data_IF_406455816804
#
_entry.id   IF_406455816804
#
_cell.length_a   1.000
_cell.length_b   1.000
_cell.length_c   1.000
_cell.angle_alpha   90.00
_cell.angle_beta   90.00
_cell.angle_gamma   90.00
#
_symmetry.space_group_name_H-M   'P 1'
#
loop_
_entity.id
_entity.type
_entity.pdbx_description
1 polymer ?
#
# COMPACT_ATOMS: atom_id res chain seq x y z
N UNK A 1 7.23 19.60 -2.63
CA UNK A 1 6.49 19.02 -2.92
C UNK A 1 6.40 17.38 -2.37
N UNK A 2 5.36 16.28 -1.55
CA UNK A 2 5.80 15.61 -1.21
C UNK A 2 5.55 14.57 -2.29
N UNK A 3 6.65 13.03 -2.18
CA UNK A 3 6.31 12.24 -3.27
C UNK A 3 5.73 10.98 -2.69
N UNK A 4 5.49 9.89 -3.11
CA UNK A 4 5.17 8.46 -3.28
C UNK A 4 5.79 7.68 -3.68
N UNK A 5 6.59 7.09 -3.31
CA UNK A 5 7.52 6.14 -3.93
C UNK A 5 7.15 4.51 -3.26
N UNK A 6 7.41 3.64 -4.01
CA UNK A 6 7.50 2.46 -3.61
C UNK A 6 8.90 1.71 -3.45
N UNK A 7 8.71 1.06 -2.87
CA UNK A 7 9.76 0.12 -2.10
C UNK A 7 9.34 -1.13 -3.60
N UNK A 8 10.74 -1.59 -3.96
CA UNK A 8 10.73 -3.05 -5.15
C UNK A 8 9.72 -4.28 -4.42
N UNK A 9 10.05 -4.12 -2.92
CA UNK A 9 8.75 -5.04 -2.27
C UNK A 9 7.41 -5.10 -2.60
N UNK A 10 6.97 -3.43 -2.37
CA UNK A 10 6.15 -2.95 -1.96
C UNK A 10 5.58 -2.98 -3.94
N UNK A 11 6.03 -2.98 -4.83
CA UNK A 11 5.83 -2.47 -6.26
C UNK A 11 5.73 -4.42 -6.94
N UNK A 12 6.34 -5.28 -6.02
CA UNK A 12 6.25 -6.88 -6.12
C UNK A 12 4.69 -6.87 -5.52
N UNK A 13 5.03 -6.97 -4.29
CA UNK A 13 3.35 -7.00 -3.88
C UNK A 13 1.76 -6.66 -4.63
N UNK A 14 2.00 -5.25 -5.47
CA UNK A 14 0.90 -4.94 -5.81
C UNK A 14 0.87 -5.58 -7.42
N UNK A 15 2.00 -5.57 -7.80
CA UNK A 15 1.64 -7.07 -9.50
C UNK A 15 1.27 -7.86 -9.10
N UNK A 16 1.85 -8.58 -8.26
CA UNK A 16 0.83 -10.01 -7.36
C UNK A 16 -0.58 -9.86 -7.45
N UNK A 17 -0.95 -8.98 -6.35
CA UNK A 17 -1.78 -8.61 -6.21
C UNK A 17 -2.65 -8.13 -7.77
N UNK A 18 -2.13 -7.28 -8.71
CA UNK A 18 -3.42 -7.57 -9.97
C UNK A 18 -2.92 -8.51 -10.84
N UNK A 19 -2.44 -9.12 -10.91
CA UNK A 19 -2.13 -10.32 -11.29
C UNK A 19 -3.30 -11.52 -10.59
N UNK A 20 -3.58 -11.52 -9.62
CA UNK A 20 -4.59 -12.19 -8.92
C UNK A 20 -6.18 -11.79 -9.49
N UNK A 21 -6.07 -10.31 -9.33
CA UNK A 21 -7.56 -9.88 -9.88
C UNK A 21 -7.88 -9.70 -11.35
N UNK A 22 -6.80 -9.79 -12.02
CA UNK A 22 -6.63 -10.04 -13.17
C UNK A 22 -7.64 -11.17 -13.68
N UNK A 23 -6.16 -12.25 -13.25
CA UNK A 23 -6.86 -13.57 -13.99
C UNK A 23 -8.38 -13.82 -13.22
N UNK A 24 -9.17 -13.08 -12.17
CA UNK A 24 -10.70 -13.12 -11.83
C UNK A 24 -11.32 -12.93 -12.92
N UNK A 25 -11.04 -11.57 -12.80
CA UNK A 25 -11.47 -10.54 -14.04
C UNK A 25 -11.05 -9.25 -14.26
N UNK A 26 -10.60 -8.66 -15.84
CA UNK A 26 -9.96 -7.23 -16.18
C UNK A 26 -10.33 -6.61 -15.29
N UNK A 27 -11.70 -5.84 -14.81
CA UNK A 27 -12.97 -4.84 -14.57
C UNK A 27 -12.30 -5.15 -13.02
N UNK A 28 -12.26 -6.49 -12.31
CA UNK A 28 -11.60 -6.45 -11.10
C UNK A 28 -10.52 -5.43 -10.82
N UNK A 29 -9.41 -5.95 -11.57
CA UNK A 29 -7.89 -5.44 -11.23
C UNK A 29 -7.95 -4.01 -11.40
N UNK A 30 -8.58 -4.11 -12.65
CA UNK A 30 -8.76 -2.17 -13.07
C UNK A 30 -9.26 -1.21 -11.58
N UNK A 31 -10.13 -2.16 -10.92
CA UNK A 31 -11.19 -1.30 -9.87
C UNK A 31 -10.16 -1.59 -8.56
N UNK A 32 -9.46 -2.23 -8.43
CA UNK A 32 -7.96 -2.43 -7.18
C UNK A 32 -6.98 -1.37 -7.41
N UNK A 33 -6.71 -1.24 -8.61
CA UNK A 33 -5.29 -0.73 -9.01
C UNK A 33 -6.05 1.17 -8.74
N UNK A 34 -7.14 1.33 -9.61
CA UNK A 34 -8.03 2.76 -8.99
C UNK A 34 -7.95 2.42 -7.29
N UNK A 35 -7.96 2.24 -6.52
CA UNK A 35 -8.43 1.81 -5.58
C UNK A 35 -6.99 2.69 -4.40
N UNK A 36 -5.79 1.45 -5.05
CA UNK A 36 -4.50 2.44 -4.62
C UNK A 36 -4.32 3.42 -5.11
N UNK A 37 -4.21 4.19 -6.07
CA UNK A 37 -4.00 5.14 -6.63
C UNK A 37 -4.85 6.16 -5.95
N UNK A 38 -5.87 5.92 -5.89
CA UNK A 38 -6.90 7.02 -4.75
C UNK A 38 -6.19 7.37 -3.34
N UNK A 39 -5.33 5.67 -3.08
CA UNK A 39 -4.64 5.85 -1.44
C UNK A 39 -3.57 6.42 -1.29
N UNK A 40 -2.64 6.60 -2.81
CA UNK A 40 -1.55 7.30 -2.94
C UNK A 40 -1.61 8.86 -3.06
N UNK A 41 -2.92 8.95 -4.12
CA UNK A 41 -3.30 10.83 -3.58
C UNK A 41 -3.40 11.23 -2.57
N UNK A 42 -4.48 10.19 -1.56
CA UNK A 42 -4.28 11.13 -0.25
C UNK A 42 -3.13 11.18 0.63
N UNK A 43 -2.38 9.91 0.59
CA UNK A 43 -1.08 9.84 0.80
C UNK A 43 -0.30 11.25 0.84
N UNK A 44 0.03 11.78 -0.77
CA UNK A 44 0.39 12.78 -0.76
C UNK A 44 -0.30 14.06 -0.37
N UNK A 45 -1.79 14.00 -0.06
CA UNK A 45 -2.41 15.75 0.21
C UNK A 45 -2.14 15.61 1.62
N UNK A 46 -2.01 14.38 2.52
CA UNK A 46 -1.60 14.39 3.69
C UNK A 46 -1.32 13.05 4.46
N UNK A 47 -0.45 12.62 4.50
CA UNK A 47 -0.13 11.86 4.98
C UNK A 47 -0.59 11.09 6.67
N UNK A 48 -0.87 12.28 7.03
CA UNK A 48 -0.63 11.92 8.60
C UNK A 48 -2.43 12.25 9.30
N UNK A 49 -3.20 11.95 8.05
CA UNK A 49 -4.36 11.52 8.43
C UNK A 49 -4.54 10.26 8.27
N UNK A 50 -3.30 9.12 8.42
CA UNK A 50 -3.86 7.94 8.15
C UNK A 50 -3.37 7.38 9.82
N UNK A 51 -3.63 6.10 10.41
CA UNK A 51 -3.53 5.52 11.50
C UNK A 51 -2.37 4.96 11.63
N UNK A 52 -1.28 5.03 12.65
CA UNK A 52 -0.30 4.24 12.81
C UNK A 52 -0.58 2.96 12.99
N UNK A 53 0.55 2.19 12.68
CA UNK A 53 0.32 1.13 12.75
C UNK A 53 2.14 0.51 13.34
N UNK A 54 2.40 0.14 13.07
CA UNK A 54 3.96 -0.36 14.21
C UNK A 54 5.41 0.36 13.30
N UNK A 55 6.73 0.32 14.19
CA UNK A 55 7.64 0.46 13.46
C UNK A 55 7.76 1.63 12.59
N UNK A 56 7.10 2.73 12.85
CA UNK A 56 7.14 4.18 12.53
C UNK A 56 6.10 4.23 10.94
N UNK A 57 5.55 3.23 11.05
CA UNK A 57 4.50 3.27 9.49
C UNK A 57 2.98 3.99 10.00
N UNK A 58 2.69 3.48 8.83
CA UNK A 58 0.98 4.17 8.88
C UNK A 58 0.47 2.74 7.69
N UNK A 59 -0.53 2.72 7.91
CA UNK A 59 -2.02 1.52 7.19
C UNK A 59 -3.20 2.86 7.07
N UNK A 60 -2.83 2.05 5.12
CA UNK A 60 -4.10 3.09 4.47
C UNK A 60 -5.45 1.74 4.09
N UNK A 61 -6.65 1.56 3.84
CA UNK A 61 -7.00 0.70 3.94
C UNK A 61 -7.35 0.56 2.52
N UNK A 62 -7.78 -0.37 1.34
CA UNK A 62 -7.70 -0.64 0.29
C UNK A 62 -9.50 -0.30 0.15
N UNK A 63 -9.76 0.29 -0.15
CA UNK A 63 -11.42 0.38 -0.14
C UNK A 63 -11.94 -0.82 -0.75
N UNK A 64 -12.67 -1.85 -0.22
CA UNK A 64 -13.63 -2.68 -1.15
C UNK A 64 -12.33 -4.02 -0.90
N UNK A 65 -10.98 -4.05 -0.63
CA UNK A 65 -10.48 -5.08 -1.09
C UNK A 65 -9.73 -5.15 0.35
N UNK A 66 -9.47 -6.58 0.42
CA UNK A 66 -8.40 -7.07 1.72
C UNK A 66 -7.24 -6.63 2.19
N UNK A 67 -6.76 -5.49 1.44
CA UNK A 67 -5.52 -5.13 1.38
C UNK A 67 -5.39 -3.87 2.07
N UNK A 68 -3.56 -3.58 2.89
CA UNK A 68 -3.49 -2.18 3.09
C UNK A 68 -2.58 -1.68 2.69
N UNK A 69 -2.25 -0.60 2.89
CA UNK A 69 -0.93 0.14 1.94
C UNK A 69 -0.09 0.71 2.97
N UNK A 70 0.72 -0.06 3.46
CA UNK A 70 1.89 0.11 4.44
C UNK A 70 2.68 1.32 4.36
N UNK A 71 2.88 2.05 4.85
CA UNK A 71 4.08 3.51 4.30
C UNK A 71 4.13 4.11 5.36
N UNK A 72 5.83 4.66 4.92
CA UNK A 72 6.17 5.76 6.11
C UNK A 72 6.64 6.40 5.39
N UNK A 73 7.10 7.88 6.39
CA UNK A 73 7.69 9.25 6.17
C UNK A 73 8.93 9.14 6.32
N UNK A 74 9.69 9.48 5.25
CA UNK A 74 11.29 9.53 5.16
C UNK A 74 11.72 10.84 4.50
N UNK A 75 12.45 11.50 5.13
CA UNK A 75 12.08 13.56 4.55
C UNK A 75 11.46 13.98 4.44
N UNK A 76 11.38 14.59 3.00
CA UNK A 76 9.89 15.24 2.29
C UNK A 76 9.22 13.73 2.01
N UNK A 77 9.78 12.76 1.51
CA UNK A 77 8.83 11.64 0.87
C UNK A 77 8.14 10.73 1.89
N UNK A 78 6.87 9.89 0.86
CA UNK A 78 6.24 8.98 2.08
C UNK A 78 7.11 7.82 1.09
N UNK A 79 7.04 6.93 1.69
CA UNK A 79 7.46 5.52 0.92
C UNK A 79 6.59 3.88 1.08
N UNK A 80 6.00 3.48 0.67
CA UNK A 80 5.13 2.43 0.20
C UNK A 80 5.74 0.91 0.70
N UNK A 81 5.92 0.70 1.82
CA UNK A 81 6.40 -0.56 1.64
C UNK A 81 5.80 -1.47 1.61
N UNK A 82 4.94 -1.92 1.65
CA UNK A 82 4.03 -3.27 1.37
C UNK A 82 2.45 -2.88 0.91
N UNK A 83 2.16 -3.89 0.17
CA UNK A 83 0.71 -3.88 -0.18
C UNK A 83 0.21 -5.29 0.33
N UNK A 84 0.07 -4.91 1.50
CA UNK A 84 -0.83 -6.50 2.41
C UNK A 84 -2.21 -6.85 2.58
N UNK A 85 -2.27 -8.25 2.30
CA UNK A 85 -3.22 -8.61 2.35
C UNK A 85 -3.73 -9.19 3.79
N UNK A 86 -4.80 -8.36 4.24
CA UNK A 86 -5.37 -9.13 5.70
C UNK A 86 -4.99 -9.42 6.16
N UNK A 87 -5.40 -11.17 5.60
CA UNK A 87 -5.49 -12.40 6.09
C UNK A 87 -3.72 -13.30 6.65
N UNK A 88 -2.82 -12.34 5.89
CA UNK A 88 -1.39 -12.50 5.98
C UNK A 88 -0.67 -12.34 7.04
N UNK A 89 0.31 -12.96 7.96
CA UNK A 89 1.21 -12.42 9.04
C UNK A 89 1.53 -11.17 9.03
N UNK A 90 1.48 -10.35 9.50
CA UNK A 90 1.99 -8.81 9.55
C UNK A 90 3.76 -8.77 9.79
N UNK A 91 4.45 -9.78 10.41
CA UNK A 91 5.41 -10.13 10.61
C UNK A 91 5.88 -10.12 9.43
N UNK A 92 5.66 -10.41 7.78
CA UNK A 92 6.26 -10.57 7.40
C UNK A 92 6.58 -9.04 6.47
N UNK A 93 5.73 -7.84 6.70
CA UNK A 93 6.37 -6.53 6.37
C UNK A 93 6.58 -5.82 7.12
N UNK A 94 6.61 -6.57 9.12
CA UNK A 94 7.49 -5.68 9.67
C UNK A 94 9.00 -6.13 9.73
N UNK A 95 9.17 -6.83 9.17
CA UNK A 95 10.78 -7.36 9.05
C UNK A 95 11.30 -6.36 8.05
N UNK A 96 10.31 -6.13 6.87
CA UNK A 96 10.79 -4.95 6.03
C UNK A 96 11.46 -3.63 6.11
N UNK A 97 10.91 -2.97 7.58
CA UNK A 97 11.35 -2.01 8.80
C UNK A 97 12.45 -2.01 9.38
N UNK A 98 13.03 -3.22 9.60
CA UNK A 98 14.16 -3.39 10.47
C UNK A 98 15.76 -3.03 9.72
#
# INVERSE_FOLDING_TARGET
MRRVLFTRAAKADFDAAMEFYDSEAPEIADRFQQAVEDIVQRIEDNPRQFTHSSHKARRAVVRRFPYLVIFREHADDCYVVAVFHTSRDPGMWQARMS
#
